data_IF_531400052472
#
_entry.id   IF_531400052472
#
_cell.length_a   1.000
_cell.length_b   1.000
_cell.length_c   1.000
_cell.angle_alpha   90.00
_cell.angle_beta   90.00
_cell.angle_gamma   90.00
#
_symmetry.space_group_name_H-M   'P 1'
#
loop_
_entity.id
_entity.type
_entity.pdbx_description
1 polymer ?
#
# COMPACT_ATOMS: atom_id res chain seq x y z
N UNK A 1 -14.75 12.52 -42.59
CA UNK A 1 -13.58 13.02 -41.76
C UNK A 1 -14.55 12.61 -39.94
N UNK A 2 -15.94 12.69 -40.46
CA UNK A 2 -16.69 12.67 -38.83
C UNK A 2 -16.73 11.37 -37.79
N UNK A 3 -16.30 10.55 -38.64
CA UNK A 3 -16.70 9.25 -37.68
C UNK A 3 -15.55 9.14 -36.49
N UNK A 4 -14.42 9.60 -37.29
CA UNK A 4 -13.01 9.21 -35.77
C UNK A 4 -13.33 9.78 -34.90
N UNK A 5 -13.73 11.29 -34.53
CA UNK A 5 -14.02 11.35 -33.02
C UNK A 5 -15.06 11.24 -32.25
N UNK A 6 -15.86 10.42 -32.57
CA UNK A 6 -16.57 9.49 -31.79
C UNK A 6 -16.78 8.78 -31.33
N UNK A 7 -15.61 7.92 -32.16
CA UNK A 7 -14.55 7.10 -31.39
C UNK A 7 -13.55 7.12 -30.55
N UNK A 8 -12.97 8.52 -30.74
CA UNK A 8 -12.21 8.69 -29.75
C UNK A 8 -13.31 9.30 -28.78
N UNK A 9 -13.93 10.02 -28.61
CA UNK A 9 -14.59 10.41 -27.16
C UNK A 9 -15.38 8.82 -26.63
N UNK A 10 -16.13 7.99 -27.63
CA UNK A 10 -16.52 6.91 -26.69
C UNK A 10 -15.21 6.06 -25.89
N UNK A 11 -14.42 6.11 -26.75
CA UNK A 11 -12.67 5.72 -26.11
C UNK A 11 -12.49 5.91 -24.51
N UNK A 12 -12.24 7.57 -24.95
CA UNK A 12 -12.10 8.29 -23.36
C UNK A 12 -12.52 7.98 -22.17
N UNK A 13 -14.54 8.13 -22.92
CA UNK A 13 -14.83 7.44 -21.82
C UNK A 13 -15.13 6.19 -21.26
N UNK A 14 -14.52 5.12 -21.88
CA UNK A 14 -14.41 3.98 -21.31
C UNK A 14 -13.32 4.07 -21.09
N UNK A 15 -12.17 4.52 -20.90
CA UNK A 15 -11.05 4.76 -20.00
C UNK A 15 -11.25 5.36 -18.78
N UNK A 16 -11.75 6.50 -18.92
CA UNK A 16 -11.89 7.17 -17.41
C UNK A 16 -12.81 6.55 -16.42
N UNK A 17 -14.18 6.13 -17.08
CA UNK A 17 -14.69 4.83 -16.24
C UNK A 17 -13.89 3.59 -15.71
N UNK A 18 -12.74 2.70 -16.74
CA UNK A 18 -12.34 1.80 -16.15
C UNK A 18 -11.26 2.05 -14.99
N UNK A 19 -10.70 3.26 -15.24
CA UNK A 19 -9.71 4.37 -13.96
C UNK A 19 -10.23 4.48 -12.65
N UNK A 20 -11.74 5.18 -13.11
CA UNK A 20 -12.32 5.53 -11.51
C UNK A 20 -12.69 4.02 -11.08
N UNK A 21 -13.32 3.14 -11.50
CA UNK A 21 -13.62 1.71 -11.41
C UNK A 21 -12.41 1.71 -10.51
N UNK A 22 -10.89 0.98 -10.94
CA UNK A 22 -9.60 0.72 -10.33
C UNK A 22 -9.13 1.90 -9.03
N UNK A 23 -9.54 2.71 -9.16
CA UNK A 23 -9.28 3.47 -7.98
C UNK A 23 -10.26 3.53 -7.07
N UNK A 24 -11.38 2.83 -6.76
CA UNK A 24 -12.30 2.94 -5.93
C UNK A 24 -11.82 1.99 -5.31
N UNK A 25 -11.50 0.42 -5.77
CA UNK A 25 -11.26 -0.79 -5.42
C UNK A 25 -9.86 -0.90 -4.90
N UNK A 26 -9.14 0.17 -4.91
CA UNK A 26 -7.99 0.29 -4.35
C UNK A 26 -7.99 1.38 -3.11
N UNK A 27 -9.40 2.61 -3.21
CA UNK A 27 -9.49 2.52 -1.87
C UNK A 27 -9.93 2.03 -0.99
N UNK A 28 -11.18 1.26 -1.47
CA UNK A 28 -11.57 0.15 -0.53
C UNK A 28 -10.73 -0.68 -0.03
N UNK A 29 -9.86 -1.64 -1.06
CA UNK A 29 -8.88 -2.45 -0.17
C UNK A 29 -7.84 -1.63 0.77
N UNK A 30 -7.26 -0.59 0.25
CA UNK A 30 -6.51 0.51 1.26
C UNK A 30 -7.56 0.68 2.79
N UNK A 31 -8.53 0.81 2.85
CA UNK A 31 -9.68 1.58 3.95
C UNK A 31 -9.49 -0.30 5.05
N UNK A 32 -9.70 -1.03 4.21
CA UNK A 32 -9.77 -2.78 4.58
C UNK A 32 -8.34 -2.89 5.41
N UNK A 33 -7.42 -2.78 4.91
CA UNK A 33 -5.97 -3.07 5.49
C UNK A 33 -5.92 -2.07 6.42
N UNK A 34 -6.35 -1.01 6.38
CA UNK A 34 -6.00 0.39 7.32
C UNK A 34 -6.73 -0.42 8.59
N UNK A 35 -8.08 -0.57 8.16
CA UNK A 35 -8.97 -0.84 9.70
C UNK A 35 -8.68 -2.46 10.32
N UNK A 36 -7.93 -3.30 9.30
CA UNK A 36 -7.41 -4.69 10.29
C UNK A 36 -5.95 -4.30 10.86
N UNK A 37 -5.14 -3.19 10.31
CA UNK A 37 -3.96 -2.62 11.37
C UNK A 37 -4.35 -2.16 12.85
N UNK A 38 -5.33 -1.31 12.23
CA UNK A 38 -5.83 -0.33 13.88
C UNK A 38 -6.56 -1.47 14.51
N UNK A 39 -7.20 -2.73 14.39
CA UNK A 39 -7.48 -3.54 14.83
C UNK A 39 -6.40 -4.19 15.93
N UNK A 40 -5.57 -4.86 14.88
CA UNK A 40 -4.76 -5.34 15.74
C UNK A 40 -3.67 -3.97 16.93
N UNK A 41 -3.37 -3.54 15.97
CA UNK A 41 -2.99 -2.47 17.21
C UNK A 41 -3.37 -2.35 18.53
N UNK A 42 -5.54 -2.38 18.40
CA UNK A 42 -6.22 -2.30 19.52
C UNK A 42 -5.76 -3.15 20.23
N UNK A 43 -5.89 -4.72 19.69
CA UNK A 43 -6.08 -5.65 20.76
C UNK A 43 -4.53 -5.80 21.59
N UNK A 44 -3.83 -5.92 20.90
CA UNK A 44 -2.40 -5.88 21.18
C UNK A 44 -1.89 -4.91 22.19
N UNK A 45 -2.47 -3.86 22.20
CA UNK A 45 -2.80 -2.71 23.60
C UNK A 45 -3.72 -3.36 24.78
N UNK A 46 -4.87 -3.43 24.47
CA UNK A 46 -5.62 -4.35 25.07
C UNK A 46 -5.21 -5.76 25.83
N UNK A 47 -4.46 -6.57 25.55
CA UNK A 47 -3.92 -7.72 25.62
C UNK A 47 -2.80 -7.41 26.79
N UNK A 48 -2.46 -6.22 27.08
CA UNK A 48 -2.10 -5.50 28.49
C UNK A 48 -0.87 -6.54 28.70
N UNK A 49 0.21 -7.18 27.70
CA UNK A 49 1.12 -8.07 27.64
C UNK A 49 2.26 -6.86 27.69
N UNK A 50 3.30 -6.78 28.90
CA UNK A 50 4.72 -6.57 29.03
C UNK A 50 5.50 -6.51 27.99
N UNK A 51 5.38 -7.53 26.67
CA UNK A 51 6.21 -8.07 25.56
C UNK A 51 5.83 -7.36 24.60
N UNK A 52 4.81 -6.91 24.64
CA UNK A 52 4.02 -5.53 23.48
C UNK A 52 5.26 -5.54 22.33
N UNK A 53 5.88 -6.18 21.24
CA UNK A 53 6.85 -5.78 20.31
C UNK A 53 6.05 -4.58 19.15
N UNK A 54 6.57 -3.86 19.43
CA UNK A 54 6.44 -2.36 18.25
C UNK A 54 7.36 -2.46 17.04
N UNK A 55 6.85 -2.52 15.81
CA UNK A 55 7.57 -2.61 14.75
C UNK A 55 6.88 -1.77 13.93
N UNK A 56 7.33 -0.64 13.38
CA UNK A 56 7.18 0.47 12.23
C UNK A 56 7.71 0.42 11.33
N UNK A 57 7.69 1.14 10.05
CA UNK A 57 8.33 1.11 8.78
C UNK A 57 8.10 2.69 8.21
N UNK A 58 9.28 3.86 8.21
CA UNK A 58 9.22 4.83 7.31
C UNK A 58 9.63 5.32 6.42
N UNK A 59 8.79 5.06 5.19
CA UNK A 59 9.43 5.57 3.64
C UNK A 59 9.74 7.47 3.87
N UNK A 60 11.22 7.61 3.90
CA UNK A 60 11.89 8.61 3.54
C UNK A 60 12.40 8.53 2.38
N UNK A 61 12.28 9.05 1.50
CA UNK A 61 12.03 9.37 0.26
C UNK A 61 11.85 8.76 -1.28
N UNK A 62 12.65 6.96 -0.81
CA UNK A 62 13.01 5.45 -1.34
C UNK A 62 13.60 4.54 -0.44
N UNK A 63 13.95 4.81 1.05
CA UNK A 63 14.40 3.86 1.69
C UNK A 63 13.72 3.55 2.95
N UNK A 64 13.29 2.39 2.93
CA UNK A 64 12.31 2.19 3.57
C UNK A 64 13.24 1.80 5.27
N UNK A 65 12.99 2.97 6.37
CA UNK A 65 13.90 3.26 7.75
C UNK A 65 13.13 2.29 8.75
N UNK A 66 13.44 0.87 8.88
CA UNK A 66 12.62 0.31 9.72
C UNK A 66 12.91 0.31 11.19
N UNK A 67 12.04 0.65 12.11
CA UNK A 67 12.37 0.47 13.75
C UNK A 67 11.45 -0.42 13.90
N UNK A 68 11.46 -1.15 15.37
CA UNK A 68 11.52 -2.67 16.52
C UNK A 68 12.16 -1.98 17.67
N UNK A 69 10.60 -1.88 18.69
CA UNK A 69 10.92 -2.16 20.09
C UNK A 69 10.60 -3.33 20.49
N UNK A 70 11.37 -4.12 21.49
CA UNK A 70 10.25 -5.19 22.23
C UNK A 70 10.78 -6.59 21.80
N UNK A 71 10.33 -7.58 22.04
CA UNK A 71 11.52 -9.07 22.50
C UNK A 71 11.34 -9.72 20.98
N UNK A 72 9.91 -9.26 20.55
CA UNK A 72 9.80 -9.78 18.92
C UNK A 72 10.32 -8.45 18.12
N UNK A 73 11.06 -7.76 17.94
CA UNK A 73 11.17 -6.92 17.57
C UNK A 73 12.49 -7.40 16.03
N UNK A 74 13.26 -8.28 16.35
CA UNK A 74 13.88 -8.75 15.24
C UNK A 74 13.09 -9.12 13.89
N UNK A 75 11.85 -10.14 14.44
CA UNK A 75 11.13 -10.70 13.57
C UNK A 75 10.23 -10.01 12.83
N UNK A 76 9.38 -8.84 13.25
CA UNK A 76 8.81 -7.73 13.23
C UNK A 76 9.98 -6.72 11.99
N UNK A 77 10.89 -6.87 12.36
CA UNK A 77 11.99 -5.83 11.78
C UNK A 77 12.68 -6.36 10.23
N UNK A 78 12.59 -7.96 10.24
CA UNK A 78 13.09 -8.67 8.98
C UNK A 78 11.26 -8.74 7.98
N UNK A 79 10.38 -8.75 8.62
CA UNK A 79 9.09 -8.60 8.01
C UNK A 79 9.10 -7.34 7.49
N UNK A 80 8.99 -6.53 7.85
CA UNK A 80 9.42 -5.07 7.42
C UNK A 80 10.23 -4.58 6.72
N UNK A 81 11.34 -4.84 6.20
CA UNK A 81 12.45 -5.25 5.47
C UNK A 81 11.83 -5.79 4.05
N UNK A 82 11.32 -7.10 4.38
CA UNK A 82 11.03 -7.86 3.23
C UNK A 82 9.85 -7.08 2.19
N UNK A 83 8.65 -6.07 3.16
CA UNK A 83 7.38 -5.47 2.46
C UNK A 83 8.03 -4.39 2.17
N UNK A 84 9.66 -3.52 2.29
CA UNK A 84 10.13 -2.45 2.09
C UNK A 84 10.48 -2.69 0.83
N UNK A 85 11.13 -4.27 0.65
CA UNK A 85 11.91 -4.42 -0.54
C UNK A 85 10.52 -4.69 -1.61
N UNK A 86 9.75 -5.43 -1.31
CA UNK A 86 8.46 -5.73 -2.05
C UNK A 86 8.01 -4.13 -2.64
N UNK A 87 7.73 -3.40 -2.17
CA UNK A 87 7.22 -1.98 -2.06
C UNK A 87 8.22 -1.25 -3.32
N UNK A 88 9.50 -1.49 -3.18
CA UNK A 88 10.58 -0.60 -3.83
C UNK A 88 10.45 -1.45 -5.52
N UNK A 89 10.25 -2.94 -5.25
CA UNK A 89 10.21 -3.78 -6.44
C UNK A 89 9.04 -3.55 -7.31
N UNK A 90 7.73 -3.11 -6.88
CA UNK A 90 6.66 -3.04 -7.27
C UNK A 90 6.46 -1.01 -7.59
N UNK A 91 6.89 -0.73 -7.20
CA UNK A 91 7.03 0.95 -7.31
C UNK A 91 8.52 1.46 -8.69
N UNK A 92 9.56 0.04 -8.87
CA UNK A 92 10.06 0.35 -10.09
C UNK A 92 9.67 -0.23 -10.92
N UNK A 93 8.37 -1.31 -11.08
CA UNK A 93 7.79 -1.77 -12.02
C UNK A 93 6.77 -0.50 -12.65
N UNK A 94 6.24 0.07 -11.67
CA UNK A 94 4.98 1.05 -11.94
C UNK A 94 6.06 2.38 -12.70
N UNK A 95 7.19 2.38 -12.31
CA UNK A 95 7.54 3.50 -12.66
C UNK A 95 8.26 3.60 -14.27
N UNK A 96 8.18 2.08 -14.39
CA UNK A 96 8.75 1.99 -15.90
C UNK A 96 8.17 1.92 -16.99
N UNK A 97 6.48 2.02 -16.19
CA UNK A 97 5.24 1.57 -17.13
C UNK A 97 5.07 3.04 -17.28
N UNK A 98 5.33 4.45 -16.41
CA UNK A 98 5.23 5.23 -16.92
C UNK A 98 6.16 6.54 -17.46
N UNK A 99 6.85 5.56 -18.23
CA UNK A 99 7.76 5.92 -19.46
C UNK A 99 7.11 5.35 -20.28
#
# INVERSE_FOLDING_TARGET
MSKKSNEDEEQAFRENQWTARIIKLFFAGFFIILLGIIILIAAALLAGDSNISIGGFILIWFIPIVFGAGPEAPWLTVLAVILGILSLIMFLILWKKAK
#
